data_IF_454273503197
#
_entry.id   IF_454273503197
#
_cell.length_a   1.000
_cell.length_b   1.000
_cell.length_c   1.000
_cell.angle_alpha   90.00
_cell.angle_beta   90.00
_cell.angle_gamma   90.00
#
_symmetry.space_group_name_H-M   'P 1'
#
loop_
_entity.id
_entity.type
_entity.pdbx_description
1 polymer ?
#
# COMPACT_ATOMS: atom_id res chain seq x y z
N UNK A 1 -33.80 43.05 -19.98
CA UNK A 1 -32.98 42.02 -19.02
C UNK A 1 -31.99 41.83 -18.36
N UNK A 2 -31.26 42.16 -17.60
CA UNK A 2 -30.42 42.11 -16.86
C UNK A 2 -30.17 41.13 -15.75
N UNK A 3 -29.02 40.71 -16.66
CA UNK A 3 -28.53 38.77 -15.92
C UNK A 3 -28.28 38.92 -14.24
N UNK A 4 -28.96 38.30 -13.66
CA UNK A 4 -28.53 38.73 -12.07
C UNK A 4 -27.13 37.69 -11.81
N UNK A 5 -26.16 38.30 -11.53
CA UNK A 5 -24.78 37.59 -10.78
C UNK A 5 -25.27 36.52 -9.46
N UNK A 6 -25.10 35.57 -9.68
CA UNK A 6 -24.89 34.46 -8.56
C UNK A 6 -23.33 34.47 -8.19
N UNK A 7 -23.42 35.20 -6.96
CA UNK A 7 -22.02 35.55 -6.01
C UNK A 7 -22.25 33.80 -5.68
N UNK A 8 -21.51 33.20 -6.09
CA UNK A 8 -20.80 31.41 -5.54
C UNK A 8 -19.89 32.17 -4.49
N UNK A 9 -20.99 32.34 -2.89
CA UNK A 9 -20.12 32.39 -1.85
C UNK A 9 -18.71 31.22 -1.60
N UNK A 10 -18.04 31.26 -1.86
CA UNK A 10 -17.02 29.88 -1.58
C UNK A 10 -16.80 29.91 0.24
N UNK A 11 -17.42 28.66 1.02
CA UNK A 11 -17.06 28.47 2.20
C UNK A 11 -15.57 28.84 2.74
N UNK A 12 -15.31 29.66 3.73
CA UNK A 12 -13.58 29.32 4.13
C UNK A 12 -13.08 28.08 4.50
N UNK A 13 -12.22 27.90 4.09
CA UNK A 13 -11.55 26.52 4.71
C UNK A 13 -11.57 26.08 6.11
N UNK A 14 -12.19 25.45 6.50
CA UNK A 14 -12.46 24.84 7.87
C UNK A 14 -11.17 24.15 8.76
N UNK A 15 -10.12 25.03 9.62
CA UNK A 15 -9.54 23.88 10.18
C UNK A 15 -9.64 22.65 10.59
N UNK A 16 -8.68 20.95 10.26
CA UNK A 16 -8.64 20.13 11.28
C UNK A 16 -8.50 20.54 12.48
N UNK A 17 -9.66 19.76 13.17
CA UNK A 17 -8.91 19.81 15.03
C UNK A 17 -7.90 18.83 15.04
N UNK A 18 -7.08 19.31 16.24
CA UNK A 18 -5.84 18.61 17.01
C UNK A 18 -6.37 16.95 17.15
N UNK A 19 -5.21 16.26 16.19
CA UNK A 19 -5.36 14.54 16.82
C UNK A 19 -5.04 14.86 18.71
N UNK A 20 -5.47 14.03 19.20
CA UNK A 20 -5.46 13.55 20.00
C UNK A 20 -5.03 12.16 20.22
N UNK A 21 -3.45 12.31 20.84
CA UNK A 21 -2.57 11.30 20.49
C UNK A 21 -2.42 10.43 22.04
N UNK A 22 -3.16 9.80 22.26
CA UNK A 22 -3.21 8.71 23.52
C UNK A 22 -2.52 7.32 23.01
N UNK A 23 -0.90 7.67 23.44
CA UNK A 23 -0.08 6.28 23.69
C UNK A 23 -0.42 5.66 24.73
N UNK A 24 -1.06 4.70 24.63
CA UNK A 24 -1.43 3.77 25.47
C UNK A 24 0.07 2.54 25.77
N UNK A 25 0.99 2.92 26.87
CA UNK A 25 2.05 2.00 27.26
C UNK A 25 1.69 1.59 27.89
N UNK A 26 2.30 0.25 28.22
CA UNK A 26 1.70 -1.16 28.95
C UNK A 26 2.56 -2.06 28.82
N UNK A 27 3.52 -3.01 30.08
CA UNK A 27 4.73 -2.82 30.32
C UNK A 27 5.33 -4.54 30.21
N UNK A 28 6.49 -3.70 29.92
CA UNK A 28 7.88 -5.47 29.90
C UNK A 28 7.47 -6.33 30.63
N UNK A 29 7.41 -7.71 30.06
CA UNK A 29 7.66 -9.19 30.75
C UNK A 29 8.97 -9.42 30.76
N UNK A 30 9.77 -9.20 31.77
CA UNK A 30 11.23 -10.05 32.36
C UNK A 30 10.90 -11.60 32.25
N UNK A 31 12.11 -11.96 31.70
CA UNK A 31 12.76 -13.55 32.30
C UNK A 31 11.50 -14.66 32.22
N UNK A 32 12.66 -15.07 31.27
CA UNK A 32 12.99 -16.79 31.31
C UNK A 32 13.96 -17.21 31.23
N UNK A 33 14.72 -18.35 32.24
CA UNK A 33 16.08 -18.72 31.86
C UNK A 33 16.01 -19.83 30.34
N UNK A 34 16.06 -19.11 29.34
CA UNK A 34 16.27 -20.39 28.02
C UNK A 34 17.43 -21.34 28.67
N UNK A 35 17.13 -22.74 28.79
CA UNK A 35 17.88 -23.79 28.94
C UNK A 35 19.26 -23.54 27.67
N UNK A 36 20.28 -23.43 28.07
CA UNK A 36 21.06 -23.73 27.36
C UNK A 36 21.21 -25.19 26.49
N UNK A 37 20.83 -24.55 25.46
CA UNK A 37 20.75 -26.07 24.24
C UNK A 37 21.99 -25.95 23.59
N UNK A 38 22.87 -27.37 23.53
CA UNK A 38 24.02 -27.30 23.35
C UNK A 38 24.73 -26.57 21.89
N UNK A 39 25.79 -26.23 21.81
CA UNK A 39 26.12 -25.66 20.36
C UNK A 39 25.69 -26.46 19.11
N UNK A 40 25.06 -25.95 18.61
CA UNK A 40 25.07 -26.72 16.94
C UNK A 40 26.29 -27.43 16.56
N UNK A 41 26.75 -28.54 16.08
CA UNK A 41 27.99 -28.77 15.42
C UNK A 41 27.45 -28.09 13.76
N UNK A 42 28.59 -26.90 13.63
CA UNK A 42 28.45 -26.37 11.99
C UNK A 42 29.33 -27.91 11.47
N UNK A 43 28.72 -28.49 10.63
CA UNK A 43 29.20 -29.21 9.29
C UNK A 43 29.59 -28.25 8.37
N UNK A 44 30.35 -27.49 7.98
CA UNK A 44 30.57 -27.20 6.22
C UNK A 44 30.53 -27.80 5.36
N UNK A 45 29.65 -28.04 4.45
CA UNK A 45 28.76 -28.70 3.54
C UNK A 45 29.59 -27.75 2.45
N UNK A 46 30.56 -27.87 1.16
CA UNK A 46 31.25 -27.31 0.38
C UNK A 46 30.17 -27.36 -0.68
N UNK A 47 29.36 -25.82 -0.53
CA UNK A 47 28.34 -24.97 -1.04
C UNK A 47 27.94 -25.66 -2.49
N UNK A 48 27.38 -26.37 -2.49
CA UNK A 48 27.20 -27.04 -3.99
C UNK A 48 26.22 -25.58 -5.16
N UNK A 49 26.71 -25.12 -5.88
CA UNK A 49 27.02 -23.77 -6.79
C UNK A 49 25.30 -23.53 -6.63
N UNK A 50 24.92 -22.63 -5.84
CA UNK A 50 23.62 -22.30 -6.46
C UNK A 50 23.79 -21.65 -7.41
N UNK A 51 22.38 -21.75 -8.15
CA UNK A 51 21.82 -21.05 -9.25
C UNK A 51 22.46 -19.57 -9.01
N UNK A 52 22.82 -18.41 -9.80
CA UNK A 52 23.28 -17.39 -9.59
C UNK A 52 22.00 -17.22 -9.59
N UNK A 53 22.25 -16.03 -8.04
CA UNK A 53 21.05 -14.97 -7.91
C UNK A 53 20.51 -14.22 -9.11
N UNK A 54 19.21 -14.32 -9.19
CA UNK A 54 18.74 -13.83 -10.66
C UNK A 54 19.31 -12.50 -10.64
N UNK A 55 20.48 -12.06 -11.79
CA UNK A 55 20.45 -10.83 -11.93
C UNK A 55 19.47 -9.94 -11.87
N UNK A 56 18.82 -9.00 -10.98
CA UNK A 56 18.22 -8.47 -10.68
C UNK A 56 17.49 -7.53 -12.00
N UNK A 57 16.40 -8.03 -13.09
CA UNK A 57 16.14 -7.57 -13.71
C UNK A 57 15.32 -6.06 -13.25
N UNK A 58 15.67 -5.23 -13.82
CA UNK A 58 14.90 -4.32 -13.74
C UNK A 58 13.34 -4.59 -14.13
N UNK A 59 12.94 -4.42 -13.19
CA UNK A 59 11.19 -4.89 -12.49
C UNK A 59 10.46 -4.06 -13.74
N UNK A 60 9.97 -4.72 -14.87
CA UNK A 60 9.37 -3.67 -15.47
C UNK A 60 8.12 -3.16 -15.05
N UNK A 61 7.41 -1.87 -15.31
CA UNK A 61 6.35 -1.02 -14.93
C UNK A 61 5.07 -1.87 -14.43
N UNK A 62 5.22 -2.71 -15.50
CA UNK A 62 4.10 -4.09 -15.37
C UNK A 62 4.63 -4.64 -14.40
N UNK A 63 5.59 -5.26 -14.09
CA UNK A 63 5.71 -6.06 -12.77
C UNK A 63 5.26 -5.21 -11.56
N UNK A 64 5.37 -3.89 -11.39
CA UNK A 64 5.33 -3.23 -10.24
C UNK A 64 4.23 -2.87 -10.19
N UNK A 65 3.42 -2.60 -10.87
CA UNK A 65 1.85 -2.24 -10.96
C UNK A 65 1.17 -3.74 -10.57
N UNK A 66 1.68 -4.91 -11.56
CA UNK A 66 1.03 -6.26 -10.64
C UNK A 66 1.30 -6.61 -9.67
N UNK A 67 2.42 -6.52 -8.93
CA UNK A 67 2.82 -6.40 -7.87
C UNK A 67 1.88 -5.59 -6.67
N UNK A 68 2.03 -4.26 -7.07
CA UNK A 68 0.98 -3.26 -5.98
C UNK A 68 -0.40 -4.22 -6.17
N UNK A 69 -1.06 -3.95 -7.40
CA UNK A 69 -2.36 -4.47 -7.49
C UNK A 69 -2.24 -6.02 -6.59
N UNK A 70 -1.81 -7.12 -6.39
CA UNK A 70 -1.91 -8.12 -5.65
C UNK A 70 -1.73 -7.22 -3.85
N UNK A 71 -0.96 -6.63 -3.63
CA UNK A 71 -0.74 -6.21 -2.32
C UNK A 71 -1.79 -5.39 -1.52
N UNK A 72 -2.45 -4.77 -2.72
CA UNK A 72 -3.87 -3.96 -3.04
C UNK A 72 -4.61 -4.94 -2.11
N UNK A 73 -4.86 -5.83 -3.22
CA UNK A 73 -6.29 -6.61 -3.05
C UNK A 73 -5.97 -7.96 -1.75
N UNK A 74 -4.84 -8.41 -1.31
CA UNK A 74 -4.87 -8.95 -0.11
C UNK A 74 -5.28 -7.76 0.98
N UNK A 75 -5.71 -6.44 0.95
CA UNK A 75 -5.42 -5.40 1.52
C UNK A 75 -7.29 -5.67 1.88
N UNK A 76 -7.56 -5.28 0.96
CA UNK A 76 -8.81 -5.26 0.43
C UNK A 76 -9.69 -6.71 1.34
N UNK A 77 -9.39 -7.84 1.01
CA UNK A 77 -9.67 -9.12 1.38
C UNK A 77 -9.45 -8.99 3.04
N UNK A 78 -8.64 -8.42 3.84
CA UNK A 78 -8.25 -8.76 4.82
C UNK A 78 -9.31 -7.59 5.81
N UNK A 79 -9.52 -6.57 5.17
CA UNK A 79 -10.35 -5.45 5.50
C UNK A 79 -11.62 -5.38 5.48
N UNK A 80 -12.38 -5.78 4.01
CA UNK A 80 -13.66 -6.24 4.26
C UNK A 80 -14.23 -7.96 4.26
N UNK A 81 -13.57 -8.38 4.66
CA UNK A 81 -13.40 -9.99 5.42
C UNK A 81 -13.97 -10.79 3.47
N UNK A 82 -13.65 -10.16 2.40
CA UNK A 82 -13.89 -10.60 1.32
C UNK A 82 -12.89 -11.81 1.03
N UNK A 83 -13.69 -12.18 0.11
CA UNK A 83 -12.50 -13.49 -0.84
C UNK A 83 -11.32 -13.02 -1.63
N UNK A 84 -10.38 -13.69 -1.48
CA UNK A 84 -9.35 -12.68 -2.53
C UNK A 84 -9.29 -13.00 -3.93
N UNK A 85 -10.17 -13.59 -4.25
CA UNK A 85 -10.37 -13.32 -5.50
C UNK A 85 -11.61 -12.41 -6.32
N UNK A 86 -12.78 -12.20 -5.18
CA UNK A 86 -13.43 -11.05 -5.31
C UNK A 86 -12.58 -9.40 -5.19
N UNK A 87 -11.45 -9.64 -4.00
CA UNK A 87 -10.99 -8.13 -4.29
C UNK A 87 -9.44 -7.96 -5.24
N UNK A 88 -9.38 -9.00 -5.72
CA UNK A 88 -8.44 -9.03 -6.95
C UNK A 88 -9.26 -8.30 -8.25
N UNK A 89 -10.42 -8.18 -8.68
CA UNK A 89 -11.59 -8.02 -9.11
C UNK A 89 -11.82 -6.69 -8.69
N UNK A 90 -11.77 -6.09 -7.82
CA UNK A 90 -11.69 -4.64 -7.21
C UNK A 90 -10.80 -4.19 -7.30
N UNK A 91 -9.60 -4.83 -6.88
CA UNK A 91 -8.24 -3.70 -7.20
C UNK A 91 -8.00 -3.40 -8.22
N UNK A 92 -8.26 -4.25 -9.31
CA UNK A 92 -8.00 -4.17 -11.02
C UNK A 92 -8.82 -3.16 -11.20
N UNK A 93 -10.38 -3.05 -10.98
CA UNK A 93 -11.35 -2.27 -11.09
C UNK A 93 -10.89 -0.82 -11.18
N UNK A 94 -10.10 -0.44 -9.58
CA UNK A 94 -9.99 1.09 -9.20
C UNK A 94 -8.58 1.33 -10.06
N UNK A 95 -7.84 0.32 -9.83
CA UNK A 95 -6.42 0.64 -11.00
C UNK A 95 -6.35 0.14 -12.15
N UNK A 96 -7.39 0.17 -13.44
CA UNK A 96 -7.68 0.34 -14.26
C UNK A 96 -7.18 1.87 -14.96
N UNK A 97 -6.36 1.95 -16.23
CA UNK A 97 -6.07 3.04 -16.62
C UNK A 97 -7.64 4.07 -17.15
N UNK A 98 -7.71 5.10 -16.17
CA UNK A 98 -8.74 5.78 -16.64
C UNK A 98 -8.25 6.61 -17.87
N UNK A 99 -9.49 6.85 -18.41
CA UNK A 99 -9.36 7.48 -20.09
C UNK A 99 -9.12 9.27 -19.71
N UNK A 100 -8.17 9.44 -20.37
CA UNK A 100 -7.73 11.09 -20.23
C UNK A 100 -9.35 11.81 -20.15
N UNK A 101 -9.26 12.59 -19.81
CA UNK A 101 -10.33 13.94 -20.28
C UNK A 101 -10.05 14.38 -21.74
N UNK A 102 -11.29 14.33 -22.62
CA UNK A 102 -11.21 14.61 -23.70
C UNK A 102 -11.01 16.79 -23.18
N UNK A 103 -11.23 17.04 -22.50
CA UNK A 103 -11.26 18.77 -22.49
C UNK A 103 -10.18 18.98 -21.01
N UNK A 104 -8.89 19.66 -21.40
CA UNK A 104 -8.12 20.37 -20.59
C UNK A 104 -8.81 21.75 -20.24
N UNK A 105 -8.75 22.12 -19.28
CA UNK A 105 -9.10 23.76 -18.66
C UNK A 105 -7.98 24.68 -19.46
N UNK A 106 -6.92 23.92 -19.93
CA UNK A 106 -6.03 25.27 -21.06
C UNK A 106 -6.88 25.12 -22.36
N UNK A 107 -7.62 24.64 -22.65
CA UNK A 107 -8.04 25.15 -24.01
C UNK A 107 -9.22 25.92 -24.57
N UNK A 108 -9.64 26.64 -23.15
CA UNK A 108 -10.68 27.92 -23.04
C UNK A 108 -9.71 29.60 -22.75
N UNK A 109 -9.10 28.90 -22.92
CA UNK A 109 -8.08 30.38 -23.54
C UNK A 109 -7.16 31.40 -24.52
#
# INVERSE_FOLDING_TARGET
MPYESFQSACPPPQDPPPASTVIKTLPGAQLAPRAMKAPPTIFIQPAKAMPAYPTQRRTSIEDITAAYRHRYATYLAATFNISQNAAEVEANFQLAQRRPSTCSEAEIR
#
